data_IF_064326917317
#
_entry.id   IF_064326917317
#
_cell.length_a   1.000
_cell.length_b   1.000
_cell.length_c   1.000
_cell.angle_alpha   90.00
_cell.angle_beta   90.00
_cell.angle_gamma   90.00
#
_symmetry.space_group_name_H-M   'P 1'
#
loop_
_entity.id
_entity.type
_entity.pdbx_description
1 polymer ?
#
# COMPACT_ATOMS: atom_id res chain seq x y z
N UNK A 1 -3.63 -3.04 -22.90
CA UNK A 1 -3.77 -1.95 -22.17
C UNK A 1 -2.97 -0.76 -23.02
N UNK A 2 -3.79 0.49 -23.57
CA UNK A 2 -2.28 1.52 -23.84
C UNK A 2 -2.12 1.94 -22.61
N UNK A 3 -0.32 2.42 -22.35
CA UNK A 3 0.52 2.78 -21.99
C UNK A 3 -0.02 4.16 -21.07
N UNK A 4 0.01 4.65 -19.81
CA UNK A 4 -1.31 5.47 -18.88
C UNK A 4 0.25 6.45 -19.28
N UNK A 5 -0.62 7.73 -19.98
CA UNK A 5 -0.25 9.06 -20.39
C UNK A 5 0.19 9.85 -18.99
N UNK A 6 1.14 10.79 -19.06
CA UNK A 6 1.22 11.48 -17.99
C UNK A 6 0.51 12.37 -16.87
N UNK A 7 -1.16 12.44 -17.75
CA UNK A 7 -2.35 13.10 -17.18
C UNK A 7 -2.76 12.10 -16.17
N UNK A 8 -2.71 10.85 -16.10
CA UNK A 8 -3.24 9.98 -15.22
C UNK A 8 -2.11 9.64 -13.72
N UNK A 9 -0.85 10.29 -13.66
CA UNK A 9 -0.10 9.68 -12.58
C UNK A 9 -0.59 10.77 -11.60
N UNK A 10 -1.23 11.65 -11.27
CA UNK A 10 -2.04 12.05 -10.35
C UNK A 10 -3.53 11.86 -9.90
N UNK A 11 -4.01 10.61 -10.66
CA UNK A 11 -4.85 10.23 -9.70
C UNK A 11 -5.29 9.62 -8.85
N UNK A 12 -6.01 9.85 -7.81
CA UNK A 12 -6.08 9.57 -6.74
C UNK A 12 -7.39 8.04 -6.46
N UNK A 13 -6.57 7.30 -5.82
CA UNK A 13 -7.63 6.03 -5.79
C UNK A 13 -7.84 5.86 -4.65
N UNK A 14 -9.04 4.90 -4.11
CA UNK A 14 -8.90 4.52 -2.99
C UNK A 14 -9.39 2.93 -2.99
N UNK A 15 -8.30 2.40 -2.11
CA UNK A 15 -8.37 1.08 -1.52
C UNK A 15 -9.15 0.79 -0.83
N UNK A 16 -9.60 -0.23 -0.57
CA UNK A 16 -10.31 -0.82 0.19
C UNK A 16 -9.95 -2.81 0.48
N UNK A 17 -9.06 -2.88 1.74
CA UNK A 17 -8.86 -4.07 1.73
C UNK A 17 -10.20 -5.02 2.67
N UNK A 18 -11.03 -5.82 2.75
CA UNK A 18 -11.75 -6.26 3.26
C UNK A 18 -11.15 -7.81 4.07
N UNK A 19 -10.69 -7.82 5.35
CA UNK A 19 -10.12 -8.41 6.29
C UNK A 19 -10.60 -9.20 6.44
N UNK A 20 -12.10 -9.16 7.24
CA UNK A 20 -13.44 -10.05 7.96
C UNK A 20 -14.34 -8.89 8.08
N UNK A 21 -15.52 -9.33 8.45
CA UNK A 21 -16.51 -8.24 8.96
C UNK A 21 -16.00 -7.91 10.36
N UNK A 22 -16.09 -6.90 10.88
CA UNK A 22 -15.70 -5.49 10.33
C UNK A 22 -14.57 -4.70 10.12
N UNK A 23 -13.80 -5.53 9.95
CA UNK A 23 -12.18 -5.14 10.14
C UNK A 23 -11.88 -4.30 8.16
N UNK A 24 -12.07 -3.81 7.94
CA UNK A 24 -11.50 -2.86 6.60
C UNK A 24 -10.39 -1.99 7.23
N UNK A 25 -9.33 -1.54 5.81
CA UNK A 25 -8.38 -1.03 6.12
C UNK A 25 -8.44 0.09 4.61
N UNK A 26 -9.01 1.35 4.42
CA UNK A 26 -8.64 1.73 3.54
C UNK A 26 -7.86 3.20 3.27
N UNK A 27 -7.42 3.32 2.34
CA UNK A 27 -5.89 4.04 2.14
C UNK A 27 -6.20 4.68 0.50
N UNK A 28 -6.01 5.88 0.55
CA UNK A 28 -5.83 6.87 -0.88
C UNK A 28 -4.73 6.67 -1.43
N UNK A 29 -4.12 6.29 -2.42
CA UNK A 29 -3.37 6.06 -3.72
C UNK A 29 -3.17 6.55 -4.84
N UNK A 30 -1.62 6.94 -5.14
CA UNK A 30 -1.49 7.10 -6.54
C UNK A 30 -0.78 5.93 -7.07
N UNK A 31 -0.96 6.33 -8.75
CA UNK A 31 -0.48 5.09 -9.63
C UNK A 31 1.51 5.24 -9.29
N UNK A 32 1.76 4.13 -9.02
CA UNK A 32 3.44 4.29 -8.92
C UNK A 32 3.93 4.01 -10.17
N UNK A 33 3.57 2.47 -10.60
CA UNK A 33 4.28 2.29 -11.68
C UNK A 33 3.20 0.87 -12.12
N UNK A 34 2.78 0.49 -13.71
CA UNK A 34 2.55 -0.60 -14.16
C UNK A 34 3.41 -1.45 -14.92
N UNK A 35 3.97 -2.60 -14.02
CA UNK A 35 4.95 -3.62 -15.07
C UNK A 35 3.82 -4.99 -15.43
N UNK A 36 3.30 -4.88 -16.86
CA UNK A 36 2.98 -6.04 -17.00
C UNK A 36 1.16 -6.20 -16.38
N UNK A 37 0.96 -7.20 -15.76
CA UNK A 37 -0.12 -7.66 -15.06
C UNK A 37 0.01 -7.17 -13.53
N UNK A 38 0.90 -6.05 -13.22
CA UNK A 38 0.97 -5.81 -11.95
C UNK A 38 1.00 -4.17 -11.90
N UNK A 39 0.29 -3.42 -10.86
CA UNK A 39 0.24 -2.44 -10.81
C UNK A 39 0.92 -2.21 -9.54
N UNK A 40 1.82 -1.43 -8.98
CA UNK A 40 2.08 -0.63 -7.54
C UNK A 40 1.72 0.51 -7.73
N UNK A 41 1.68 0.65 -6.42
CA UNK A 41 0.28 2.07 -5.87
C UNK A 41 1.12 2.60 -4.78
N UNK A 42 1.67 3.79 -4.93
CA UNK A 42 1.91 4.47 -3.42
C UNK A 42 1.01 5.39 -2.42
N UNK A 43 0.87 4.95 -1.36
CA UNK A 43 -0.13 5.39 -0.31
C UNK A 43 0.58 6.80 -0.22
N UNK A 44 -0.66 7.33 -0.15
CA UNK A 44 -0.90 8.74 0.06
C UNK A 44 -1.08 9.42 1.12
N UNK A 45 -2.37 8.62 1.55
CA UNK A 45 -2.83 8.86 3.01
C UNK A 45 -3.72 8.13 3.63
N UNK A 46 -3.61 7.35 4.85
CA UNK A 46 -4.37 6.60 5.34
C UNK A 46 -4.69 6.71 6.70
N UNK A 47 -5.70 6.28 7.08
CA UNK A 47 -6.13 7.10 8.61
C UNK A 47 -5.74 5.98 9.29
N UNK A 48 -5.40 6.56 10.73
CA UNK A 48 -4.96 6.11 12.07
C UNK A 48 -5.56 4.96 12.53
N UNK A 49 -6.67 4.32 12.04
CA UNK A 49 -7.61 2.96 12.30
C UNK A 49 -7.26 2.27 11.17
N UNK A 50 -7.28 2.58 10.10
CA UNK A 50 -6.43 1.54 8.95
C UNK A 50 -5.40 1.02 9.33
N UNK A 51 -4.19 2.24 9.41
CA UNK A 51 -2.82 1.85 9.59
C UNK A 51 -2.54 1.19 10.92
N UNK A 52 -3.21 1.03 11.36
CA UNK A 52 -3.27 0.13 12.90
C UNK A 52 -3.60 -1.04 12.88
N UNK A 53 -4.72 -1.22 11.76
CA UNK A 53 -5.06 -2.65 11.91
C UNK A 53 -3.96 -2.99 10.62
N UNK A 54 -3.84 -3.07 9.53
CA UNK A 54 -2.21 -2.69 8.78
C UNK A 54 -1.08 -3.64 9.66
N UNK A 55 -0.55 -2.57 10.26
CA UNK A 55 0.12 -3.16 10.97
C UNK A 55 0.01 -4.95 11.58
N UNK A 56 -1.22 -4.61 12.27
CA UNK A 56 -1.17 -5.95 12.98
C UNK A 56 -1.05 -7.14 12.46
N UNK A 57 -2.08 -6.88 11.18
CA UNK A 57 -2.15 -7.95 10.08
C UNK A 57 -0.83 -8.05 9.25
N UNK A 58 0.06 -6.87 9.29
CA UNK A 58 1.27 -7.71 9.00
C UNK A 58 2.05 -8.37 9.74
N UNK A 59 2.22 -7.99 11.59
CA UNK A 59 2.26 -8.43 12.58
C UNK A 59 2.18 -10.24 12.76
N UNK A 60 0.79 -10.37 13.02
CA UNK A 60 0.06 -11.77 12.61
C UNK A 60 0.75 -12.36 10.73
N UNK A 61 0.99 -12.04 9.97
CA UNK A 61 1.67 -12.75 9.27
C UNK A 61 3.18 -12.94 9.25
N UNK A 62 3.86 -12.21 9.68
CA UNK A 62 5.55 -12.51 9.43
C UNK A 62 5.80 -13.07 11.15
N UNK A 63 4.67 -13.20 11.93
CA UNK A 63 5.09 -13.67 13.03
C UNK A 63 5.83 -13.66 14.04
N UNK A 64 6.80 -12.94 14.07
CA UNK A 64 7.96 -11.92 14.42
C UNK A 64 8.05 -10.47 14.53
N UNK A 65 7.71 -9.77 15.41
CA UNK A 65 7.51 -8.38 15.17
C UNK A 65 9.00 -7.53 14.97
N UNK A 66 10.27 -8.82 15.41
CA UNK A 66 10.92 -7.67 14.49
C UNK A 66 11.33 -7.47 13.07
N UNK A 67 10.89 -8.75 12.53
CA UNK A 67 10.69 -9.14 10.77
C UNK A 67 9.48 -7.70 10.40
N UNK A 68 8.64 -7.44 11.28
CA UNK A 68 7.73 -6.36 11.03
C UNK A 68 8.54 -4.52 10.94
N UNK A 69 9.61 -4.80 11.98
CA UNK A 69 10.07 -3.49 11.74
C UNK A 69 11.23 -3.44 10.79
N UNK A 70 11.97 -4.56 9.69
CA UNK A 70 12.48 -4.61 8.78
C UNK A 70 11.64 -4.69 8.07
N UNK A 71 10.34 -4.72 7.57
CA UNK A 71 9.73 -4.61 6.34
C UNK A 71 9.13 -3.46 6.41
N UNK A 72 8.72 -2.92 7.76
CA UNK A 72 8.02 -0.87 7.45
C UNK A 72 9.25 -0.61 7.18
N UNK A 73 10.29 -0.44 8.07
CA UNK A 73 11.59 0.37 7.41
C UNK A 73 12.02 0.32 6.15
N UNK A 74 11.87 -1.28 5.34
CA UNK A 74 11.99 -1.40 4.00
C UNK A 74 11.01 -0.43 2.63
N UNK A 75 9.78 -0.15 3.48
CA UNK A 75 8.52 0.29 3.02
C UNK A 75 8.47 2.11 2.89
N UNK A 76 9.22 2.23 3.66
CA UNK A 76 9.63 3.57 3.85
C UNK A 76 10.92 3.93 3.79
N UNK A 77 11.89 3.00 3.30
CA UNK A 77 12.91 3.55 2.53
C UNK A 77 13.00 3.09 1.38
N UNK A 78 12.14 1.94 0.91
CA UNK A 78 11.76 1.71 -0.73
C UNK A 78 12.41 3.02 -1.83
N UNK A 79 13.78 2.79 -2.23
CA UNK A 79 13.95 3.62 -3.27
C UNK A 79 13.23 3.69 -4.29
N UNK A 80 11.85 4.24 -4.99
CA UNK A 80 11.72 4.53 -5.88
C UNK A 80 12.62 4.98 -6.95
N UNK A 81 13.34 3.66 -7.62
CA UNK A 81 13.76 3.31 -8.76
C UNK A 81 13.01 4.18 -10.35
N UNK A 82 12.84 5.14 -10.59
CA UNK A 82 12.40 5.98 -11.53
C UNK A 82 13.49 5.24 -12.41
#
# INVERSE_FOLDING_TARGET
MPPLGDEEAEKIYSLTLDLSEPVQITMALTVAEVVGSTAGFKCEHIDMDSITRLRRLLELNLGDSELLKRDLSALAEWPIKL
#
